data_IF_624822679211
#
_entry.id   IF_624822679211
#
_cell.length_a   1.000
_cell.length_b   1.000
_cell.length_c   1.000
_cell.angle_alpha   90.00
_cell.angle_beta   90.00
_cell.angle_gamma   90.00
#
_symmetry.space_group_name_H-M   'P 1'
#
loop_
_entity.id
_entity.type
_entity.pdbx_description
1 polymer ?
#
# COMPACT_ATOMS: atom_id res chain seq x y z
N UNK A 1 19.04 -19.81 -45.83
CA UNK A 1 18.43 -18.55 -45.36
C UNK A 1 16.92 -18.79 -44.19
N UNK A 2 16.98 -19.37 -43.11
CA UNK A 2 15.78 -19.89 -42.40
C UNK A 2 15.04 -17.95 -41.52
N UNK A 3 14.45 -18.52 -42.19
CA UNK A 3 13.00 -16.88 -41.51
C UNK A 3 12.76 -17.42 -40.24
N UNK A 4 13.27 -16.76 -38.84
CA UNK A 4 12.43 -17.23 -38.09
C UNK A 4 11.26 -15.62 -37.70
N UNK A 5 10.53 -16.44 -38.05
CA UNK A 5 9.13 -15.62 -37.72
C UNK A 5 8.82 -16.21 -36.08
N UNK A 6 9.20 -14.77 -35.40
CA UNK A 6 8.52 -15.16 -33.81
C UNK A 6 7.18 -14.67 -34.09
N UNK A 7 6.71 -15.77 -33.59
CA UNK A 7 5.30 -15.87 -33.18
C UNK A 7 5.44 -14.99 -31.58
N UNK A 8 4.59 -14.24 -31.93
CA UNK A 8 4.15 -12.84 -31.02
C UNK A 8 3.05 -13.61 -30.60
N UNK A 9 3.09 -14.69 -29.49
CA UNK A 9 1.70 -15.14 -28.59
C UNK A 9 0.82 -14.35 -28.84
N UNK A 10 -0.17 -14.34 -29.63
CA UNK A 10 -1.36 -13.10 -29.30
C UNK A 10 -2.04 -12.91 -28.23
N UNK A 11 -1.69 -11.90 -27.04
CA UNK A 11 -2.46 -11.30 -26.09
C UNK A 11 -3.83 -11.10 -26.41
N UNK A 12 -4.58 -12.29 -25.88
CA UNK A 12 -6.28 -12.26 -25.84
C UNK A 12 -6.40 -10.99 -25.68
N UNK A 13 -7.00 -9.98 -26.12
CA UNK A 13 -7.88 -8.65 -25.85
C UNK A 13 -8.77 -8.88 -25.53
N UNK A 14 -9.38 -8.27 -24.34
CA UNK A 14 -10.84 -8.24 -24.10
C UNK A 14 -11.03 -7.05 -24.66
N UNK A 15 -13.14 -7.18 -24.96
CA UNK A 15 -13.38 -6.06 -25.33
C UNK A 15 -13.10 -5.03 -24.12
N UNK A 16 -13.20 -3.42 -24.96
CA UNK A 16 -12.87 -2.38 -24.58
C UNK A 16 -14.45 -2.03 -24.14
N UNK A 17 -14.62 -1.30 -22.51
CA UNK A 17 -16.03 -1.49 -22.07
C UNK A 17 -15.61 -0.31 -21.13
N UNK A 18 -16.67 0.40 -21.36
CA UNK A 18 -17.07 1.96 -20.49
C UNK A 18 -17.27 1.88 -18.94
N UNK A 19 -16.75 2.43 -17.61
CA UNK A 19 -16.79 2.24 -16.44
C UNK A 19 -17.07 3.53 -15.77
N UNK A 20 -17.84 4.27 -14.72
CA UNK A 20 -17.32 5.28 -14.64
C UNK A 20 -16.05 5.18 -13.48
N UNK A 21 -15.52 5.91 -13.60
CA UNK A 21 -13.63 6.32 -12.52
C UNK A 21 -13.78 6.43 -11.61
N UNK A 22 -13.45 6.53 -10.46
CA UNK A 22 -13.40 6.94 -8.90
C UNK A 22 -11.81 6.74 -8.60
N UNK A 23 -10.94 8.15 -8.61
CA UNK A 23 -9.81 8.59 -7.99
C UNK A 23 -10.14 8.47 -6.69
N UNK A 24 -8.93 7.44 -6.24
CA UNK A 24 -8.54 7.18 -4.82
C UNK A 24 -6.96 8.45 -4.64
N UNK A 25 -7.05 9.12 -2.95
CA UNK A 25 -6.28 9.67 -3.07
C UNK A 25 -4.84 8.44 -1.83
N UNK A 26 -3.90 8.76 -1.76
CA UNK A 26 -3.14 7.69 -1.17
C UNK A 26 -2.88 6.35 -0.91
N UNK A 27 -3.93 5.86 -2.11
CA UNK A 27 -5.02 4.46 -1.94
C UNK A 27 -4.60 3.50 -3.23
N UNK A 28 -3.98 2.55 -3.14
CA UNK A 28 -4.34 1.55 -4.82
C UNK A 28 -5.03 0.42 -3.88
N UNK A 29 -5.96 0.06 -4.85
CA UNK A 29 -6.98 -0.99 -4.52
C UNK A 29 -6.16 -2.00 -5.26
N UNK A 30 -5.82 -3.41 -4.81
CA UNK A 30 -5.22 -4.68 -5.59
C UNK A 30 -6.66 -5.51 -5.95
N UNK A 31 -6.19 -6.49 -7.23
CA UNK A 31 -7.78 -7.44 -7.18
C UNK A 31 -7.62 -8.00 -5.97
N UNK A 32 -9.09 -8.94 -5.32
CA UNK A 32 -9.16 -9.88 -4.44
C UNK A 32 -9.40 -8.87 -3.39
N UNK A 33 -8.65 -7.32 -3.10
CA UNK A 33 -9.16 -6.59 -2.15
C UNK A 33 -9.98 -5.97 -1.51
N UNK A 34 -10.94 -5.79 -0.34
CA UNK A 34 -11.34 -5.38 0.03
C UNK A 34 -11.25 -4.67 1.12
N UNK A 35 -11.70 -2.90 0.21
CA UNK A 35 -11.71 -1.99 1.46
C UNK A 35 -12.82 -1.03 1.75
N UNK A 36 -12.96 -0.02 2.72
CA UNK A 36 -13.30 0.79 3.01
C UNK A 36 -13.26 2.33 2.58
N UNK A 37 -13.63 2.72 1.33
CA UNK A 37 -13.19 3.75 1.12
C UNK A 37 -14.08 4.77 1.29
N UNK A 38 -13.42 6.57 1.18
CA UNK A 38 -14.16 7.58 1.79
C UNK A 38 -14.59 8.43 0.55
N UNK A 39 -15.71 8.51 0.34
CA UNK A 39 -16.05 9.21 -0.97
C UNK A 39 -17.06 10.34 -0.20
N UNK A 40 -15.86 11.74 -0.19
CA UNK A 40 -16.52 13.31 0.34
C UNK A 40 -16.46 14.27 -1.03
N UNK A 41 -16.21 14.20 -2.20
CA UNK A 41 -16.04 14.85 -3.39
C UNK A 41 -17.18 14.71 -4.10
N UNK A 42 -17.80 16.15 -4.71
CA UNK A 42 -19.26 16.00 -5.16
C UNK A 42 -19.29 15.19 -6.53
N UNK A 43 -18.09 14.98 -6.91
CA UNK A 43 -18.30 14.23 -8.49
C UNK A 43 -18.14 12.63 -8.10
N UNK A 44 -17.64 12.28 -6.97
CA UNK A 44 -17.45 10.86 -6.03
C UNK A 44 -18.91 10.56 -5.97
N UNK A 45 -19.26 11.61 -5.31
CA UNK A 45 -20.65 11.09 -4.20
C UNK A 45 -21.62 11.41 -5.44
N UNK A 46 -21.84 12.10 -6.88
CA UNK A 46 -22.61 11.83 -7.79
C UNK A 46 -22.41 10.34 -8.37
N UNK A 47 -21.28 9.94 -8.67
CA UNK A 47 -21.28 8.25 -9.31
C UNK A 47 -21.60 7.46 -8.36
N UNK A 48 -21.29 7.57 -7.05
CA UNK A 48 -22.10 6.17 -6.12
C UNK A 48 -23.78 6.38 -5.69
N UNK A 49 -24.04 7.57 -5.84
CA UNK A 49 -25.79 7.78 -6.32
C UNK A 49 -26.22 7.38 -7.62
N UNK A 50 -25.29 7.54 -8.91
CA UNK A 50 -25.87 7.14 -10.15
C UNK A 50 -25.62 5.25 -10.69
N UNK A 51 -25.11 4.70 -9.35
CA UNK A 51 -24.70 3.36 -9.37
C UNK A 51 -26.12 2.47 -9.62
N UNK A 52 -26.48 1.70 -9.98
CA UNK A 52 -27.56 0.85 -10.36
C UNK A 52 -28.52 0.52 -8.92
N UNK A 53 -28.97 0.48 -8.58
CA UNK A 53 -29.75 0.08 -7.56
C UNK A 53 -29.93 -1.33 -7.44
N UNK A 54 -30.23 -2.15 -8.57
CA UNK A 54 -29.95 -3.63 -8.97
C UNK A 54 -29.17 -3.91 -9.53
N UNK A 55 -28.33 -5.30 -9.64
CA UNK A 55 -27.18 -5.71 -10.83
C UNK A 55 -26.01 -5.41 -10.08
N UNK A 56 -25.13 -5.58 -10.91
CA UNK A 56 -23.45 -5.17 -10.78
C UNK A 56 -23.00 -3.78 -10.96
N UNK A 57 -22.78 -3.12 -9.72
CA UNK A 57 -22.20 -1.94 -9.78
C UNK A 57 -20.37 -1.83 -9.71
N UNK A 58 -20.49 -1.85 -10.82
CA UNK A 58 -18.97 -1.69 -11.26
C UNK A 58 -18.04 -0.36 -11.83
N UNK A 59 -17.34 -0.32 -10.84
CA UNK A 59 -16.83 1.01 -11.13
C UNK A 59 -15.13 0.54 -11.28
N UNK A 60 -14.47 1.23 -12.10
CA UNK A 60 -12.64 1.90 -11.88
C UNK A 60 -11.89 2.45 -11.34
N UNK A 61 -11.49 1.65 -10.13
CA UNK A 61 -10.33 2.68 -9.25
C UNK A 61 -8.94 2.45 -9.41
N UNK A 62 -8.41 4.16 -9.49
CA UNK A 62 -7.46 4.58 -10.22
C UNK A 62 -7.09 5.37 -8.81
N UNK A 63 -5.93 5.26 -8.17
CA UNK A 63 -4.77 5.99 -7.74
C UNK A 63 -4.45 7.43 -8.36
N UNK A 64 -4.33 8.60 -7.40
CA UNK A 64 -3.90 9.90 -7.79
C UNK A 64 -2.64 9.84 -7.95
N UNK A 65 -2.05 10.55 -8.83
CA UNK A 65 -0.18 10.42 -8.40
C UNK A 65 0.08 11.78 -7.52
N UNK A 66 -0.86 12.54 -6.98
CA UNK A 66 -0.54 13.67 -6.07
C UNK A 66 -1.94 13.56 -5.00
N UNK A 67 -1.64 13.29 -3.86
CA UNK A 67 -3.24 12.72 -3.13
C UNK A 67 -3.65 14.37 -2.76
N UNK A 68 -3.17 15.58 -2.56
CA UNK A 68 -3.16 16.60 -2.04
C UNK A 68 -4.28 17.66 -3.30
N UNK A 69 -4.08 17.29 -4.45
CA UNK A 69 -4.86 17.59 -5.76
C UNK A 69 -6.79 16.94 -5.43
N UNK A 70 -7.37 18.29 -4.92
CA UNK A 70 -8.49 18.48 -4.77
C UNK A 70 -9.65 17.60 -5.77
N UNK A 71 -9.38 18.62 -6.61
CA UNK A 71 -9.82 18.10 -8.13
C UNK A 71 -9.17 17.61 -9.43
N UNK A 72 -8.69 16.18 -9.03
CA UNK A 72 -7.62 15.50 -10.21
C UNK A 72 -8.31 15.67 -11.21
N UNK A 73 -7.69 15.65 -12.63
CA UNK A 73 -7.60 15.87 -13.96
C UNK A 73 -6.99 14.50 -14.24
N UNK A 74 -7.29 14.09 -15.75
CA UNK A 74 -6.67 12.89 -16.26
C UNK A 74 -5.49 12.88 -16.34
N UNK A 75 -4.60 13.59 -15.84
CA UNK A 75 -2.94 14.03 -15.85
C UNK A 75 -2.65 13.45 -14.68
N UNK A 76 -3.17 13.73 -13.28
CA UNK A 76 -3.43 14.22 -11.66
C UNK A 76 -3.52 12.07 -11.72
N UNK A 77 -4.15 11.70 -12.44
CA UNK A 77 -4.33 9.83 -12.32
C UNK A 77 -3.34 8.94 -13.04
N UNK A 78 -2.81 7.58 -12.45
CA UNK A 78 -2.72 6.67 -13.02
C UNK A 78 -2.94 6.10 -14.36
N UNK A 79 -2.50 5.61 -15.38
CA UNK A 79 -3.41 4.82 -16.12
C UNK A 79 -4.04 3.29 -15.90
N UNK A 80 -3.38 2.76 -15.05
CA UNK A 80 -3.59 1.41 -14.60
C UNK A 80 -4.25 1.60 -13.38
N UNK A 81 -5.64 0.70 -13.24
CA UNK A 81 -6.58 0.85 -12.10
C UNK A 81 -7.32 -0.75 -11.77
N UNK A 82 -7.88 -0.86 -11.23
CA UNK A 82 -8.69 -1.98 -10.54
C UNK A 82 -10.09 -1.58 -11.19
N UNK A 83 -10.96 -2.62 -11.56
CA UNK A 83 -11.95 -3.19 -11.86
C UNK A 83 -12.57 -3.58 -10.56
N UNK A 84 -13.49 -2.75 -9.76
CA UNK A 84 -14.12 -3.00 -8.29
C UNK A 84 -15.95 -2.95 -8.96
N UNK A 85 -16.29 -3.91 -7.36
CA UNK A 85 -17.44 -4.22 -7.21
C UNK A 85 -17.87 -3.69 -6.02
N UNK A 86 -19.01 -2.26 -5.88
CA UNK A 86 -19.31 -1.49 -4.59
C UNK A 86 -19.86 -2.44 -3.84
N UNK A 87 -19.53 -3.42 -3.03
CA UNK A 87 -20.35 -4.09 -2.22
C UNK A 87 -21.51 -3.21 -1.46
N UNK A 88 -21.05 -2.32 -0.33
CA UNK A 88 -22.40 -1.35 0.35
C UNK A 88 -21.58 -0.23 0.59
N UNK A 89 -23.04 0.71 0.63
CA UNK A 89 -22.35 2.25 1.11
C UNK A 89 -23.43 2.68 2.15
N UNK A 90 -22.70 3.17 2.75
CA UNK A 90 -23.34 3.75 4.16
C UNK A 90 -23.40 5.18 3.85
N UNK A 91 -24.23 6.04 4.55
CA UNK A 91 -24.00 7.05 4.28
C UNK A 91 -23.63 7.86 6.17
N UNK A 92 -22.69 9.11 5.76
CA UNK A 92 -21.75 9.47 6.98
C UNK A 92 -22.25 10.32 7.77
N UNK A 93 -22.64 11.28 8.67
CA UNK A 93 -23.54 12.53 9.30
C UNK A 93 -22.87 14.13 8.81
N UNK A 94 -21.48 13.66 8.25
CA UNK A 94 -21.06 14.69 7.34
C UNK A 94 -21.47 14.87 5.99
N UNK A 95 -22.47 13.68 5.58
CA UNK A 95 -22.66 14.14 4.16
C UNK A 95 -22.07 13.75 3.46
N UNK A 96 -20.95 12.61 3.75
CA UNK A 96 -19.99 11.95 2.58
C UNK A 96 -20.43 10.65 2.89
N UNK A 97 -19.57 9.74 2.09
CA UNK A 97 -20.26 8.26 2.19
C UNK A 97 -18.74 7.36 2.54
N UNK A 98 -19.35 6.52 2.89
CA UNK A 98 -18.01 5.29 3.37
C UNK A 98 -18.94 4.19 2.70
N UNK A 99 -18.06 3.73 1.40
CA UNK A 99 -18.07 2.49 0.17
C UNK A 99 -17.37 1.08 0.81
N UNK A 100 -17.77 0.15 1.05
CA UNK A 100 -16.88 -0.85 0.69
C UNK A 100 -16.89 -1.43 -0.78
N UNK A 101 -15.62 -1.91 -1.11
CA UNK A 101 -15.12 -2.26 -2.79
C UNK A 101 -14.79 -3.54 -2.52
N UNK A 102 -14.85 -4.01 -3.20
CA UNK A 102 -13.68 -5.51 -3.87
C UNK A 102 -13.55 -5.14 -5.35
N UNK A 103 -12.08 -5.18 -5.27
CA UNK A 103 -11.42 -4.80 -6.48
C UNK A 103 -11.73 -6.49 -7.03
N UNK A 104 -11.77 -6.58 -8.59
CA UNK A 104 -11.84 -7.72 -9.45
C UNK A 104 -10.70 -7.98 -9.96
N UNK A 105 -10.67 -6.91 -10.70
CA UNK A 105 -9.11 -7.49 -11.77
C UNK A 105 -8.44 -6.21 -12.21
N UNK A 106 -7.68 -6.37 -12.77
CA UNK A 106 -6.64 -4.88 -13.51
C UNK A 106 -7.42 -4.52 -14.46
N UNK A 107 -6.91 -3.01 -14.72
CA UNK A 107 -7.46 -2.39 -15.86
C UNK A 107 -6.46 -1.56 -16.39
N UNK A 108 -6.35 -1.21 -17.87
CA UNK A 108 -5.55 0.07 -18.21
C UNK A 108 -6.92 0.66 -18.67
N UNK A 109 -6.85 2.26 -18.40
CA UNK A 109 -7.78 3.20 -18.73
C UNK A 109 -6.93 3.53 -20.53
N UNK A 110 -7.92 3.40 -21.46
CA UNK A 110 -6.93 3.66 -22.72
C UNK A 110 -7.51 5.19 -23.33
N UNK A 111 -8.43 5.58 -22.49
CA UNK A 111 -9.01 7.45 -22.85
C UNK A 111 -9.82 7.29 -21.59
N UNK A 112 -9.50 8.62 -21.21
CA UNK A 112 -10.55 9.29 -20.09
C UNK A 112 -12.15 10.44 -20.89
N UNK A 113 -12.68 9.72 -20.76
CA UNK A 113 -14.20 10.79 -20.76
C UNK A 113 -14.03 12.03 -20.29
N UNK A 114 -14.97 13.00 -20.61
CA UNK A 114 -16.02 14.03 -19.72
C UNK A 114 -15.75 13.92 -18.16
N UNK A 115 -14.99 14.67 -17.64
CA UNK A 115 -15.26 14.35 -15.80
C UNK A 115 -16.63 14.86 -15.70
N UNK A 116 -18.04 15.57 -16.51
CA UNK A 116 -19.03 15.90 -16.34
C UNK A 116 -20.09 14.87 -16.22
N UNK A 117 -21.13 14.77 -15.07
CA UNK A 117 -20.74 14.47 -13.54
C UNK A 117 -19.76 14.19 -13.07
N UNK A 118 -18.99 12.63 -13.45
CA UNK A 118 -17.97 12.32 -13.07
C UNK A 118 -17.10 11.69 -14.42
N UNK A 119 -16.02 11.29 -14.06
CA UNK A 119 -15.21 10.62 -14.84
C UNK A 119 -15.75 9.29 -15.05
N UNK A 120 -15.67 8.73 -16.53
CA UNK A 120 -15.76 7.66 -17.14
C UNK A 120 -14.63 7.09 -17.89
N UNK A 121 -14.46 6.22 -18.19
CA UNK A 121 -12.99 5.82 -19.39
C UNK A 121 -13.73 4.60 -20.03
N UNK A 122 -12.69 4.05 -20.87
CA UNK A 122 -12.82 3.21 -21.98
C UNK A 122 -11.43 2.85 -21.58
N UNK A 123 -11.83 1.41 -20.88
CA UNK A 123 -10.95 0.62 -20.40
C UNK A 123 -10.56 -1.55 -20.69
N UNK A 124 -9.71 -1.12 -20.89
CA UNK A 124 -8.91 -2.71 -20.98
C UNK A 124 -8.70 -3.57 -19.66
N UNK A 125 -8.88 -4.60 -19.98
CA UNK A 125 -9.01 -5.56 -19.29
C UNK A 125 -7.24 -5.76 -19.20
N UNK A 126 -6.34 -6.45 -18.45
CA UNK A 126 -5.08 -6.71 -18.46
C UNK A 126 -4.97 -7.71 -17.39
N UNK A 127 -4.20 -8.51 -17.90
CA UNK A 127 -4.04 -9.88 -17.56
C UNK A 127 -2.65 -10.14 -17.03
N UNK A 128 -1.99 -10.34 -15.62
CA UNK A 128 -0.74 -10.71 -15.58
C UNK A 128 -0.37 -12.03 -16.74
N UNK A 129 0.95 -12.02 -16.65
CA UNK A 129 1.57 -13.53 -17.84
C UNK A 129 2.33 -14.01 -16.82
N UNK A 130 3.18 -15.25 -16.79
CA UNK A 130 4.32 -15.97 -16.36
C UNK A 130 4.14 -17.78 -16.74
N UNK A 131 5.20 -17.72 -17.00
CA UNK A 131 5.08 -19.48 -17.46
C UNK A 131 5.71 -20.13 -16.06
N UNK A 132 4.83 -21.39 -15.87
CA UNK A 132 5.17 -21.87 -14.35
C UNK A 132 6.43 -22.52 -14.71
N UNK A 133 6.84 -22.18 -13.65
CA UNK A 133 8.42 -22.50 -13.57
C UNK A 133 8.84 -22.93 -12.12
N UNK A 134 9.57 -24.00 -11.15
CA UNK A 134 10.19 -24.32 -10.61
C UNK A 134 10.97 -23.02 -10.02
N UNK A 135 11.42 -21.91 -10.82
CA UNK A 135 12.04 -20.53 -10.19
C UNK A 135 10.86 -19.95 -9.45
N UNK A 136 9.57 -19.79 -10.42
CA UNK A 136 8.70 -18.86 -10.13
C UNK A 136 7.56 -19.37 -8.70
N UNK A 137 8.31 -20.71 -8.42
CA UNK A 137 7.69 -21.56 -6.98
C UNK A 137 7.96 -21.07 -6.19
N UNK A 138 10.04 -21.16 -6.30
CA UNK A 138 11.02 -20.57 -5.25
C UNK A 138 10.48 -19.33 -4.94
N UNK A 139 10.60 -18.40 -6.04
CA UNK A 139 10.01 -16.86 -5.58
C UNK A 139 9.02 -16.65 -4.16
N UNK A 140 8.25 -17.44 -5.38
CA UNK A 140 6.98 -17.23 -4.09
C UNK A 140 7.14 -17.61 -2.84
N UNK A 141 7.61 -18.68 -2.77
CA UNK A 141 8.09 -19.06 -0.99
C UNK A 141 8.73 -18.48 0.20
N UNK A 142 9.95 -17.86 -1.22
CA UNK A 142 10.89 -17.06 -0.46
C UNK A 142 10.14 -16.08 0.05
N UNK A 143 9.39 -15.44 -0.83
CA UNK A 143 7.96 -14.17 -0.34
C UNK A 143 7.45 -14.32 0.87
N UNK A 144 6.92 -15.37 1.05
CA UNK A 144 5.90 -16.06 2.11
C UNK A 144 6.83 -16.06 3.42
N UNK A 145 8.09 -16.64 3.11
CA UNK A 145 9.02 -16.57 4.10
C UNK A 145 9.55 -15.21 4.79
N UNK A 146 9.57 -14.23 3.71
CA UNK A 146 9.73 -12.81 3.75
C UNK A 146 8.75 -12.26 4.28
N UNK A 147 7.52 -12.22 3.94
CA UNK A 147 6.42 -12.01 4.59
C UNK A 147 6.15 -12.51 5.98
N UNK A 148 6.18 -13.61 6.27
CA UNK A 148 6.27 -14.08 7.92
C UNK A 148 7.59 -13.31 9.08
N UNK A 149 8.31 -12.94 8.34
CA UNK A 149 9.59 -12.16 9.14
C UNK A 149 9.01 -11.04 9.34
N UNK A 150 8.23 -10.49 8.38
CA UNK A 150 7.65 -8.52 8.54
C UNK A 150 6.39 -8.52 9.49
N UNK A 151 5.52 -9.97 9.56
CA UNK A 151 4.67 -9.79 10.76
C UNK A 151 5.39 -10.05 11.95
N UNK A 152 6.44 -10.82 12.28
CA UNK A 152 7.23 -10.65 13.35
C UNK A 152 7.13 -9.42 14.41
N UNK A 153 7.54 -8.19 13.23
CA UNK A 153 8.41 -7.06 13.72
C UNK A 153 7.39 -6.29 13.18
N UNK A 154 6.36 -5.93 12.30
CA UNK A 154 5.67 -4.97 12.19
C UNK A 154 4.27 -4.49 12.91
N UNK A 155 4.28 -3.63 13.86
CA UNK A 155 3.06 -3.58 14.51
C UNK A 155 1.72 -3.56 14.04
N UNK A 156 1.69 -3.29 13.07
CA UNK A 156 0.30 -2.97 11.99
C UNK A 156 -0.21 -4.38 11.47
N UNK A 157 0.44 -5.47 11.37
CA UNK A 157 -0.01 -6.55 10.97
C UNK A 157 0.01 -7.69 12.06
N UNK A 158 -0.90 -8.20 11.53
CA UNK A 158 -1.44 -9.60 12.60
C UNK A 158 -1.37 -11.04 11.91
N UNK A 159 -1.11 -11.93 12.62
CA UNK A 159 -1.26 -12.89 12.66
C UNK A 159 -2.48 -14.22 11.62
N UNK A 160 -3.59 -13.18 11.48
CA UNK A 160 -4.26 -13.96 10.82
C UNK A 160 -4.24 -13.15 9.15
N UNK A 161 -3.32 -12.35 8.79
CA UNK A 161 -2.83 -11.77 7.89
C UNK A 161 -2.00 -12.71 7.18
N UNK A 162 -0.97 -13.37 7.90
CA UNK A 162 -0.01 -14.26 7.88
C UNK A 162 -0.38 -15.24 7.28
N UNK A 163 -1.78 -15.79 7.78
CA UNK A 163 -2.69 -17.23 8.02
C UNK A 163 -3.79 -16.80 6.14
N UNK A 164 -3.54 -16.00 6.00
CA UNK A 164 -4.69 -15.53 4.80
C UNK A 164 -3.34 -15.68 3.30
N UNK A 165 -2.32 -14.72 3.82
CA UNK A 165 -0.67 -14.89 2.71
C UNK A 165 -0.22 -16.51 2.88
N UNK A 166 0.08 -17.04 3.61
CA UNK A 166 0.54 -18.48 3.81
C UNK A 166 -0.50 -19.22 3.19
N UNK A 167 -2.12 -19.27 2.74
CA UNK A 167 -2.53 -20.07 1.91
C UNK A 167 -2.71 -20.57 0.18
N UNK A 168 -2.29 -18.67 0.10
CA UNK A 168 -2.36 -18.48 -1.18
C UNK A 168 -1.60 -19.42 -2.08
N UNK A 169 -1.59 -20.04 -2.83
CA UNK A 169 -0.78 -20.81 -4.25
C UNK A 169 -0.26 -20.35 -5.66
N UNK A 170 -1.66 -19.11 -5.37
CA UNK A 170 -1.36 -18.74 -7.01
C UNK A 170 -0.32 -17.30 -7.09
N UNK A 171 0.65 -16.91 -7.56
CA UNK A 171 1.62 -16.67 -7.64
C UNK A 171 1.53 -14.59 -7.72
N UNK A 172 0.33 -14.43 -8.49
CA UNK A 172 0.17 -13.29 -8.90
C UNK A 172 -0.72 -12.69 -7.59
N UNK A 173 -1.40 -13.40 -7.10
CA UNK A 173 -2.18 -13.29 -5.86
C UNK A 173 -1.60 -12.93 -5.00
N UNK A 174 -0.64 -13.95 -4.69
CA UNK A 174 0.34 -13.83 -3.40
C UNK A 174 0.90 -12.15 -3.16
N UNK A 175 1.80 -11.69 -4.92
CA UNK A 175 2.48 -10.43 -4.64
C UNK A 175 1.33 -9.40 -4.56
N UNK A 176 0.01 -9.25 -5.05
CA UNK A 176 -0.86 -8.69 -4.87
C UNK A 176 -1.44 -8.22 -3.30
N UNK A 177 -1.35 -9.74 -2.61
CA UNK A 177 -2.00 -9.27 -1.27
C UNK A 177 -0.78 -9.43 -0.35
N UNK A 178 0.36 -9.34 -0.60
CA UNK A 178 1.43 -9.32 0.35
C UNK A 178 1.61 -7.59 0.23
N UNK A 179 1.67 -6.91 -1.00
CA UNK A 179 2.36 -5.70 -0.85
C UNK A 179 0.95 -4.43 -0.59
N UNK A 180 -0.33 -5.16 -1.13
CA UNK A 180 -1.50 -4.41 -0.31
C UNK A 180 -1.88 -4.50 1.33
N UNK A 181 -1.31 -5.38 1.95
CA UNK A 181 -0.40 -4.55 3.40
C UNK A 181 0.46 -3.95 4.23
N UNK A 182 1.59 -3.97 3.17
CA UNK A 182 3.20 -3.60 3.07
C UNK A 182 2.76 -1.77 3.52
N UNK A 183 3.47 -1.43 4.62
CA UNK A 183 2.68 0.27 4.53
C UNK A 183 4.50 0.93 3.94
N UNK A 184 4.47 0.44 2.82
CA UNK A 184 5.14 1.41 1.50
C UNK A 184 3.75 2.69 0.67
N UNK A 185 4.94 3.52 0.09
CA UNK A 185 4.04 4.39 -0.56
C UNK A 185 3.02 3.80 -1.37
N UNK A 186 2.29 4.43 -2.09
CA UNK A 186 1.47 5.16 -3.29
C UNK A 186 1.64 4.28 -4.22
N UNK A 187 2.92 5.06 -4.77
CA UNK A 187 3.82 4.98 -6.32
C UNK A 187 4.03 3.84 -6.16
N UNK A 188 5.04 3.29 -5.25
CA UNK A 188 5.69 1.90 -4.72
C UNK A 188 4.16 0.91 -5.30
N UNK A 189 3.43 0.98 -4.30
CA UNK A 189 2.13 0.22 -4.57
C UNK A 189 1.29 0.12 -5.99
N UNK A 190 1.48 1.18 -7.07
CA UNK A 190 1.66 1.61 -8.34
C UNK A 190 2.12 1.00 -9.44
N UNK A 191 3.38 0.64 -8.83
CA UNK A 191 4.45 0.27 -9.83
C UNK A 191 4.33 -1.30 -9.63
N UNK A 192 3.60 -2.23 -8.57
CA UNK A 192 3.49 -3.28 -8.17
C UNK A 192 2.33 -3.56 -9.42
N UNK A 193 1.21 -2.63 -8.82
CA UNK A 193 -0.04 -2.60 -9.82
C UNK A 193 0.43 -2.86 -11.00
N UNK A 194 0.91 -2.42 -11.95
CA UNK A 194 1.49 -2.03 -13.40
C UNK A 194 2.01 -2.88 -13.87
N UNK A 195 2.73 -3.77 -12.98
CA UNK A 195 3.69 -5.01 -13.30
C UNK A 195 2.98 -6.07 -13.75
N UNK A 196 3.17 -6.48 -14.98
CA UNK A 196 1.87 -7.74 -15.74
C UNK A 196 2.97 -9.23 -15.69
N UNK A 197 4.58 -8.85 -15.68
CA UNK A 197 5.25 -10.37 -15.65
C UNK A 197 4.96 -10.59 -13.98
N UNK A 198 4.19 -11.67 -14.05
CA UNK A 198 4.52 -11.95 -12.33
C UNK A 198 5.47 -12.21 -11.49
N UNK A 199 6.69 -12.80 -12.35
CA UNK A 199 8.03 -13.05 -11.47
C UNK A 199 8.19 -12.12 -11.50
N UNK A 200 8.62 -10.11 -12.01
CA UNK A 200 9.33 -9.22 -12.30
C UNK A 200 8.14 -8.80 -10.75
N UNK A 201 6.85 -8.88 -10.72
CA UNK A 201 6.20 -8.52 -9.64
C UNK A 201 6.09 -9.06 -8.02
N UNK A 202 6.71 -10.25 -8.30
CA UNK A 202 7.34 -11.28 -7.16
C UNK A 202 8.13 -10.80 -6.66
N UNK A 203 9.64 -10.40 -7.35
CA UNK A 203 10.98 -9.73 -7.29
C UNK A 203 10.82 -8.33 -6.58
N UNK A 204 9.90 -7.57 -7.35
CA UNK A 204 9.91 -6.24 -6.93
C UNK A 204 9.07 -6.07 -5.68
N UNK A 205 7.97 -6.93 -5.34
CA UNK A 205 7.76 -7.34 -4.08
C UNK A 205 8.46 -7.58 -2.79
N UNK A 206 9.41 -8.82 -3.35
CA UNK A 206 10.02 -9.01 -2.22
C UNK A 206 11.10 -7.77 -2.27
N UNK A 207 11.70 -7.32 -2.84
CA UNK A 207 12.60 -6.13 -2.58
C UNK A 207 11.75 -5.16 -1.69
N UNK A 208 10.64 -4.68 -1.97
CA UNK A 208 10.29 -3.59 -0.86
C UNK A 208 9.74 -4.08 0.56
N UNK A 209 9.65 -5.26 0.53
CA UNK A 209 9.04 -5.86 2.16
C UNK A 209 10.42 -6.38 2.81
N UNK A 210 11.50 -6.75 1.79
CA UNK A 210 13.00 -6.26 2.91
C UNK A 210 13.37 -4.97 3.34
N UNK A 211 12.61 -3.87 2.27
CA UNK A 211 12.94 -2.60 2.71
C UNK A 211 12.19 -1.92 4.00
N UNK A 212 11.22 -2.75 3.97
CA UNK A 212 10.41 -2.26 5.25
C UNK A 212 10.51 -2.81 6.29
N UNK A 213 11.35 -4.30 6.29
CA UNK A 213 12.01 -4.96 7.56
C UNK A 213 13.05 -3.95 7.94
N UNK A 214 14.03 -3.69 7.17
CA UNK A 214 15.12 -3.09 7.58
C UNK A 214 14.73 -1.55 8.25
N UNK A 215 13.76 -0.54 7.47
CA UNK A 215 13.46 0.09 8.07
C UNK A 215 12.88 0.22 9.22
N UNK A 216 11.77 -1.05 9.96
CA UNK A 216 11.67 -1.12 11.61
C UNK A 216 12.84 -1.93 11.98
N UNK A 217 13.26 -2.12 11.83
CA UNK A 217 14.63 -2.67 12.39
C UNK A 217 15.20 -1.17 12.88
N UNK A 218 15.80 -0.63 12.06
CA UNK A 218 16.74 0.13 11.63
C UNK A 218 15.89 1.75 12.90
N UNK A 219 14.14 1.26 12.78
CA UNK A 219 13.67 1.89 13.84
C UNK A 219 13.73 2.02 15.29
N UNK A 220 13.52 0.82 15.39
CA UNK A 220 13.65 0.26 16.52
C UNK A 220 15.10 -0.28 17.29
N UNK A 221 16.10 -0.01 16.64
CA UNK A 221 17.29 -0.04 17.03
C UNK A 221 17.37 1.55 17.53
N UNK A 222 17.01 2.69 16.45
CA UNK A 222 17.39 4.16 17.00
C UNK A 222 16.82 4.15 18.64
N UNK A 223 15.71 3.81 18.23
CA UNK A 223 14.48 3.77 19.17
C UNK A 223 14.90 3.52 20.85
N UNK A 224 15.91 2.37 20.74
CA UNK A 224 16.54 1.79 22.12
C UNK A 224 17.89 2.79 22.69
N UNK A 225 18.56 3.46 21.54
CA UNK A 225 19.82 3.75 21.38
C UNK A 225 19.71 4.76 22.15
N UNK A 226 18.19 5.95 22.03
CA UNK A 226 17.80 6.65 22.71
C UNK A 226 17.34 6.50 23.87
N UNK A 227 16.88 5.95 24.15
CA UNK A 227 16.24 5.14 25.43
C UNK A 227 17.64 5.07 26.55
N UNK A 228 18.29 4.38 25.80
CA UNK A 228 19.55 4.20 26.42
C UNK A 228 20.55 5.51 27.41
N UNK A 229 20.51 6.20 26.06
CA UNK A 229 21.38 7.27 26.65
C UNK A 229 20.15 8.17 27.23
N UNK A 230 18.62 8.56 27.27
CA UNK A 230 18.53 8.90 28.26
C UNK A 230 18.19 8.15 29.58
N UNK A 231 18.02 7.43 29.38
CA UNK A 231 18.44 6.57 31.02
C UNK A 231 20.12 6.63 31.57
N UNK A 232 20.91 6.59 30.91
CA UNK A 232 22.41 7.10 31.65
C UNK A 232 22.48 8.54 32.34
N UNK A 233 21.36 9.62 31.14
CA UNK A 233 22.12 11.03 31.60
C UNK A 233 21.30 11.03 32.70
N UNK A 234 19.81 10.21 32.90
CA UNK A 234 19.24 10.55 34.13
C UNK A 234 19.79 9.84 35.21
N UNK A 235 20.50 8.85 34.91
CA UNK A 235 21.47 8.55 36.14
C UNK A 235 22.24 9.15 36.28
N UNK A 236 23.03 9.44 35.83
CA UNK A 236 24.18 10.71 35.72
C UNK A 236 23.78 12.09 36.56
N UNK A 237 22.66 12.26 36.69
CA UNK A 237 22.01 13.46 36.96
C UNK A 237 21.49 13.77 38.41
N UNK A 238 20.94 12.00 39.21
CA UNK A 238 20.34 11.65 39.62
C UNK A 238 22.06 11.27 40.88
N UNK A 239 22.88 10.81 40.38
CA UNK A 239 24.34 10.93 40.98
C UNK A 239 24.74 12.19 41.25
N UNK A 240 25.11 13.06 40.74
CA UNK A 240 24.93 14.60 40.66
C UNK A 240 24.83 15.26 42.02
N UNK A 241 23.36 14.87 41.71
CA UNK A 241 22.50 15.47 42.92
C UNK A 241 23.05 15.28 44.35
N UNK A 242 23.10 13.60 44.34
CA UNK A 242 23.71 13.11 46.00
C UNK A 242 24.80 13.35 46.23
N UNK A 243 25.59 13.56 45.22
CA UNK A 243 26.99 13.76 45.26
C UNK A 243 26.69 14.98 46.34
N UNK A 244 26.02 16.59 45.78
CA UNK A 244 25.91 17.26 46.38
C UNK A 244 25.01 17.69 47.56
N UNK A 245 23.85 16.68 47.53
CA UNK A 245 23.58 16.67 49.04
C UNK A 245 24.35 16.22 49.95
N UNK A 246 25.52 14.92 49.86
CA UNK A 246 26.31 14.58 50.83
C UNK A 246 27.42 15.56 51.02
N UNK A 247 27.93 16.41 49.72
CA UNK A 247 28.68 17.27 50.47
C UNK A 247 28.26 18.54 50.94
N UNK A 248 27.16 18.54 51.19
CA UNK A 248 26.25 19.90 52.31
C UNK A 248 26.49 18.97 53.67
N UNK A 249 25.54 17.96 53.58
CA UNK A 249 25.75 17.24 54.54
C UNK A 249 27.15 17.45 55.92
N UNK A 250 28.36 16.81 54.65
CA UNK A 250 29.83 17.07 55.51
C UNK A 250 29.96 18.46 55.70
N UNK A 251 29.59 19.43 55.19
CA UNK A 251 30.55 20.94 55.56
C UNK A 251 31.62 21.02 54.37
N UNK A 252 31.13 20.18 53.56
CA UNK A 252 32.45 21.16 52.11
C UNK A 252 31.71 22.12 51.25
N UNK A 253 31.11 22.96 52.21
CA UNK A 253 30.02 24.13 51.19
C UNK A 253 31.46 25.65 51.46
N UNK A 254 32.19 24.96 49.95
CA UNK A 254 32.79 26.08 49.25
C UNK A 254 33.73 27.45 49.98
N UNK A 255 34.41 26.89 50.81
CA UNK A 255 35.51 27.87 51.49
C UNK A 255 36.39 28.16 50.58
N UNK A 256 36.27 28.90 50.02
CA UNK A 256 36.91 29.86 48.88
C UNK A 256 38.38 30.65 49.67
N UNK A 257 39.34 29.75 49.91
CA UNK A 257 40.66 30.86 50.07
C UNK A 257 40.93 31.72 48.79
N UNK A 258 40.50 33.10 49.47
CA UNK A 258 41.68 34.67 48.87
C UNK A 258 42.54 34.39 49.55
N UNK A 259 43.20 34.31 48.52
CA UNK A 259 44.73 35.44 48.69
C UNK A 259 45.21 35.86 47.38
#
# INVERSE_FOLDING_TARGET
MADKTIKTAGIKRDPLEVYPILPLRNTVLFPQQIIPIYVGRVQSLKLIADLPKGGKKHIVVVAQRDGSIENPTEKDMYKYGTLAMVMKVFDMPDKSRSAIVQGLERVQIQEFMSPDPYYKGIVEKVHGFANRTAELEAISINLQEIFKKLIEIAPYLSEEQYQAISNIQNPAKLADKAIALVNISTNEKQDILEEMDIKKRLEKSTVLINREIHRIELGDKIQSDVQDEISKSQREYFLREQMKAIQKELGEDGGGVEI
#
